data_IF_634686678717
#
_entry.id   IF_634686678717
#
_cell.length_a   1.000
_cell.length_b   1.000
_cell.length_c   1.000
_cell.angle_alpha   90.00
_cell.angle_beta   90.00
_cell.angle_gamma   90.00
#
_symmetry.space_group_name_H-M   'P 1'
#
loop_
_entity.id
_entity.type
_entity.pdbx_description
1 polymer ?
#
# COMPACT_ATOMS: atom_id res chain seq x y z
N UNK A 1 5.32 65.18 -27.22
CA UNK A 1 4.90 64.13 -28.63
C UNK A 1 4.65 62.68 -28.68
N UNK A 2 3.30 62.39 -28.54
CA UNK A 2 3.20 61.10 -29.06
C UNK A 2 2.47 61.16 -30.43
N UNK A 3 2.89 60.49 -31.53
CA UNK A 3 2.08 59.06 -31.46
C UNK A 3 2.09 57.84 -32.08
N UNK A 4 1.20 56.95 -32.21
CA UNK A 4 0.80 55.65 -32.99
C UNK A 4 1.47 54.68 -33.10
N UNK A 5 0.80 53.95 -32.54
CA UNK A 5 0.39 52.33 -33.49
C UNK A 5 1.36 51.65 -34.71
N UNK A 6 0.55 50.33 -34.28
CA UNK A 6 -0.24 49.37 -34.26
C UNK A 6 -0.06 48.62 -35.43
N UNK A 7 -0.22 47.21 -35.12
CA UNK A 7 -0.47 46.18 -36.54
C UNK A 7 -0.52 44.62 -35.96
N UNK A 8 -1.72 44.21 -36.01
CA UNK A 8 -2.15 42.58 -36.04
C UNK A 8 -1.76 42.37 -37.42
N UNK A 9 -1.50 41.09 -37.84
CA UNK A 9 -1.40 40.18 -38.83
C UNK A 9 -1.46 38.55 -38.38
N UNK A 10 -2.40 37.92 -38.74
CA UNK A 10 -3.52 37.66 -39.92
C UNK A 10 -2.78 36.51 -41.18
N UNK A 11 -3.29 35.39 -40.24
CA UNK A 11 -3.50 34.19 -40.97
C UNK A 11 -3.67 34.03 -42.06
N UNK A 12 -3.23 33.29 -43.51
CA UNK A 12 -3.24 32.79 -44.45
C UNK A 12 -3.08 31.43 -44.68
N UNK A 13 -4.17 30.49 -45.08
CA UNK A 13 -4.24 29.03 -45.68
C UNK A 13 -3.06 29.27 -46.68
N UNK A 14 -2.44 28.13 -47.67
CA UNK A 14 -2.40 27.59 -48.83
C UNK A 14 -3.64 26.33 -48.87
N UNK A 15 -4.69 26.33 -49.91
CA UNK A 15 -4.91 25.16 -50.58
C UNK A 15 -4.43 24.62 -51.36
N UNK A 16 -4.16 23.46 -51.52
CA UNK A 16 -4.23 22.57 -52.81
C UNK A 16 -5.15 21.29 -52.21
N UNK A 17 -5.77 21.19 -53.39
CA UNK A 17 -5.83 20.69 -55.10
C UNK A 17 -5.68 19.26 -55.18
N UNK A 18 -7.21 18.76 -55.81
CA UNK A 18 -7.33 18.09 -56.75
C UNK A 18 -7.65 16.71 -56.02
N UNK A 19 -8.93 16.40 -56.17
CA UNK A 19 -9.68 15.09 -55.51
C UNK A 19 -9.44 13.88 -56.59
N UNK A 20 -8.31 13.29 -56.75
CA UNK A 20 -8.39 11.94 -57.22
C UNK A 20 -8.78 10.82 -56.62
N UNK A 21 -9.95 10.31 -57.69
CA UNK A 21 -10.96 9.28 -56.97
C UNK A 21 -9.55 7.86 -57.09
N UNK A 22 -9.80 6.95 -56.24
CA UNK A 22 -8.90 6.06 -56.03
C UNK A 22 -10.05 4.93 -55.10
N UNK A 23 -10.34 4.15 -56.16
CA UNK A 23 -10.77 2.66 -55.59
C UNK A 23 -10.71 2.25 -54.30
N UNK A 24 -11.69 1.95 -53.16
CA UNK A 24 -12.11 1.01 -52.49
C UNK A 24 -11.26 -0.35 -52.53
N UNK A 25 -10.20 -0.77 -52.65
CA UNK A 25 -9.52 -1.39 -52.40
C UNK A 25 -9.92 -2.43 -50.54
N UNK A 26 -10.33 -3.03 -50.61
CA UNK A 26 -10.85 -3.92 -49.20
C UNK A 26 -9.39 -4.07 -49.15
N UNK A 27 -8.66 -3.13 -47.71
CA UNK A 27 -7.88 -3.78 -46.97
C UNK A 27 -8.45 -4.70 -45.85
N UNK A 28 -8.27 -5.54 -45.96
CA UNK A 28 -8.98 -6.54 -44.38
C UNK A 28 -7.89 -5.95 -43.49
N UNK A 29 -8.14 -5.28 -42.72
CA UNK A 29 -7.80 -4.62 -41.55
C UNK A 29 -8.02 -5.83 -40.38
N UNK A 30 -6.93 -6.69 -40.23
CA UNK A 30 -7.47 -7.48 -39.14
C UNK A 30 -6.83 -6.95 -37.96
N UNK A 31 -8.48 -6.64 -37.16
CA UNK A 31 -7.77 -6.17 -36.01
C UNK A 31 -6.81 -6.84 -34.84
N UNK A 32 -5.35 -6.75 -34.54
CA UNK A 32 -4.54 -7.67 -34.00
C UNK A 32 -5.63 -7.28 -32.32
N UNK A 33 -7.11 -7.69 -31.80
CA UNK A 33 -7.60 -7.84 -30.64
C UNK A 33 -6.78 -8.73 -29.47
N UNK A 34 -5.64 -9.46 -29.89
CA UNK A 34 -4.91 -9.86 -29.48
C UNK A 34 -3.66 -9.58 -28.46
N UNK A 35 -3.07 -8.86 -28.48
CA UNK A 35 -1.93 -7.43 -27.52
C UNK A 35 -2.44 -7.26 -25.94
N UNK A 36 -3.71 -6.99 -25.76
CA UNK A 36 -4.14 -6.90 -24.22
C UNK A 36 -4.71 -7.41 -23.42
N UNK A 37 -4.41 -8.91 -23.95
CA UNK A 37 -4.64 -10.50 -22.61
C UNK A 37 -2.61 -10.01 -22.33
N UNK A 38 -2.35 -9.66 -22.06
CA UNK A 38 -0.98 -9.89 -21.31
C UNK A 38 -1.50 -10.63 -19.53
N UNK A 39 -1.85 -11.95 -19.92
CA UNK A 39 -1.63 -12.71 -18.76
C UNK A 39 -1.14 -12.25 -17.45
N UNK A 40 -2.65 -11.16 -17.21
CA UNK A 40 -2.55 -10.56 -15.41
C UNK A 40 -2.88 -12.12 -14.69
N UNK A 41 -2.01 -12.50 -14.11
CA UNK A 41 -1.85 -13.67 -13.12
C UNK A 41 -3.22 -13.47 -12.17
N UNK A 42 -3.68 -15.14 -12.08
CA UNK A 42 -4.95 -15.08 -10.97
C UNK A 42 -4.70 -14.17 -9.83
N UNK A 43 -6.00 -13.80 -9.50
CA UNK A 43 -5.83 -12.51 -8.63
C UNK A 43 -5.68 -13.40 -7.22
N UNK A 44 -6.36 -15.18 -7.29
CA UNK A 44 -6.09 -15.90 -6.13
C UNK A 44 -4.08 -16.20 -6.26
N UNK A 45 -4.10 -16.39 -6.93
CA UNK A 45 -2.65 -16.72 -7.45
C UNK A 45 -1.32 -15.50 -6.93
N UNK A 46 -2.03 -14.10 -7.38
CA UNK A 46 -1.26 -13.13 -6.98
C UNK A 46 -1.36 -13.00 -5.55
N UNK A 47 -2.20 -12.61 -4.87
CA UNK A 47 -2.68 -12.57 -3.34
C UNK A 47 -1.50 -13.71 -2.84
N UNK A 48 -1.95 -15.08 -3.17
CA UNK A 48 -1.13 -16.05 -2.23
C UNK A 48 0.86 -15.87 -2.81
N UNK A 49 1.26 -15.08 -3.58
CA UNK A 49 2.36 -14.43 -4.14
C UNK A 49 2.56 -13.64 -3.28
N UNK A 50 2.23 -12.32 -3.03
CA UNK A 50 1.80 -11.56 -2.40
C UNK A 50 2.19 -11.79 -0.83
N UNK A 51 1.54 -12.96 -0.26
CA UNK A 51 1.23 -13.23 1.12
C UNK A 51 2.48 -13.61 1.26
N UNK A 52 2.93 -14.57 0.31
CA UNK A 52 4.51 -15.61 0.47
C UNK A 52 5.49 -14.47 0.31
N UNK A 53 5.32 -13.81 -0.14
CA UNK A 53 6.60 -12.62 -0.65
C UNK A 53 6.60 -11.68 0.63
N UNK A 54 5.40 -10.98 1.72
CA UNK A 54 5.73 -10.61 2.26
C UNK A 54 5.71 -11.61 3.86
N UNK A 55 5.85 -12.46 3.94
CA UNK A 55 6.36 -13.40 5.05
C UNK A 55 7.53 -14.27 4.57
N UNK A 56 8.18 -13.80 3.58
CA UNK A 56 9.48 -14.30 3.78
C UNK A 56 10.86 -13.37 4.27
N UNK A 57 10.26 -12.56 4.82
CA UNK A 57 11.46 -12.01 5.13
C UNK A 57 11.40 -12.36 7.06
N UNK A 58 13.06 -12.52 7.37
CA UNK A 58 13.47 -13.31 8.31
C UNK A 58 13.02 -11.94 9.30
N UNK A 59 11.99 -12.56 10.60
CA UNK A 59 11.74 -11.67 11.66
C UNK A 59 13.37 -11.04 12.35
N UNK A 60 13.23 -9.91 12.63
CA UNK A 60 13.74 -8.87 13.71
C UNK A 60 13.27 -8.84 14.97
N UNK A 61 14.33 -8.71 16.01
CA UNK A 61 13.89 -8.76 17.54
C UNK A 61 13.81 -7.53 17.67
N UNK A 62 12.81 -7.20 18.27
CA UNK A 62 12.76 -5.27 19.06
C UNK A 62 13.73 -5.74 20.05
N UNK A 63 14.11 -3.75 19.93
CA UNK A 63 14.89 -3.17 21.29
C UNK A 63 14.55 -3.67 22.57
N UNK A 64 12.83 -3.39 22.83
CA UNK A 64 12.41 -3.56 23.93
C UNK A 64 10.49 -4.05 23.63
N UNK A 65 10.31 -4.64 24.17
CA UNK A 65 8.78 -5.24 24.41
C UNK A 65 8.19 -4.53 25.41
N UNK A 66 7.40 -3.92 25.67
CA UNK A 66 6.51 -3.09 27.01
C UNK A 66 4.82 -3.16 26.34
N UNK A 67 3.86 -3.44 27.55
CA UNK A 67 2.89 -4.03 27.44
C UNK A 67 2.30 -2.71 27.66
N UNK A 68 0.60 -2.46 26.89
CA UNK A 68 0.20 -1.00 27.16
C UNK A 68 -1.34 -1.34 27.75
N UNK A 69 -1.59 -2.76 27.69
CA UNK A 69 -2.46 -3.19 29.01
C UNK A 69 -2.28 -4.70 29.29
N UNK A 70 -3.71 -4.83 30.10
CA UNK A 70 -3.84 -6.05 30.66
C UNK A 70 -3.72 -7.69 29.46
N UNK A 71 -3.87 -7.33 28.69
CA UNK A 71 -4.47 -7.96 27.43
C UNK A 71 -3.06 -8.47 27.21
N UNK A 72 -2.60 -10.04 26.66
CA UNK A 72 -1.55 -10.34 26.07
C UNK A 72 -1.26 -9.58 24.90
N UNK A 73 -1.74 -9.22 23.81
CA UNK A 73 -1.83 -8.56 22.65
C UNK A 73 -1.98 -7.54 23.04
N UNK A 74 -1.86 -6.55 24.41
CA UNK A 74 -1.52 -5.50 24.11
C UNK A 74 -0.11 -5.15 24.58
N UNK A 75 0.83 -4.74 23.37
CA UNK A 75 2.03 -4.59 23.60
C UNK A 75 2.37 -3.87 22.63
N UNK A 76 3.49 -2.76 22.61
CA UNK A 76 4.01 -2.17 21.71
C UNK A 76 5.31 -2.77 21.54
N UNK A 77 6.35 -3.32 20.46
CA UNK A 77 7.72 -3.21 20.18
C UNK A 77 8.33 -2.23 19.91
N UNK A 78 9.55 -1.85 20.42
CA UNK A 78 10.05 -0.27 20.15
C UNK A 78 11.55 -1.00 19.53
N UNK A 79 11.69 -0.26 18.38
CA UNK A 79 12.87 -0.03 17.65
C UNK A 79 13.65 1.56 17.84
N UNK A 80 14.70 1.02 18.15
CA UNK A 80 15.69 2.22 18.33
C UNK A 80 16.48 3.11 16.78
N UNK A 81 16.04 4.72 16.49
CA UNK A 81 16.97 4.95 15.61
C UNK A 81 18.61 4.43 15.30
N UNK A 82 19.05 3.90 14.40
CA UNK A 82 20.29 3.49 14.13
C UNK A 82 21.41 4.38 14.14
N UNK A 83 20.79 5.77 13.84
CA UNK A 83 21.49 6.90 13.81
C UNK A 83 21.68 8.18 15.37
N UNK A 84 22.64 8.90 15.15
CA UNK A 84 23.39 9.13 16.81
C UNK A 84 22.00 10.42 16.80
N UNK A 85 21.05 11.14 16.42
CA UNK A 85 20.40 12.39 16.58
C UNK A 85 19.80 12.29 18.09
N UNK A 86 20.17 13.37 18.58
CA UNK A 86 19.35 13.95 19.84
C UNK A 86 17.94 13.75 19.80
N UNK A 87 17.06 13.92 18.62
CA UNK A 87 15.74 14.06 18.86
C UNK A 87 15.55 13.53 17.63
N UNK A 88 14.81 12.59 17.36
CA UNK A 88 13.97 11.87 15.76
C UNK A 88 12.59 11.59 15.92
N UNK A 89 11.85 11.79 14.75
CA UNK A 89 10.41 11.41 14.83
C UNK A 89 10.13 9.95 15.00
N UNK A 90 8.83 9.53 16.38
CA UNK A 90 8.59 8.35 16.05
C UNK A 90 7.47 7.99 15.32
N UNK A 91 7.76 7.08 14.48
CA UNK A 91 6.74 6.00 13.45
C UNK A 91 6.09 5.00 14.26
N UNK A 92 4.91 5.24 14.40
CA UNK A 92 3.58 3.59 14.99
C UNK A 92 3.38 3.16 13.56
N UNK A 93 3.60 1.60 13.63
CA UNK A 93 3.22 0.80 12.92
C UNK A 93 2.27 0.00 12.92
N UNK A 94 1.31 -0.10 12.42
CA UNK A 94 -0.25 -0.80 12.91
C UNK A 94 0.13 -1.88 11.69
N UNK A 95 0.11 -3.17 11.86
CA UNK A 95 0.37 -4.34 11.03
C UNK A 95 -0.96 -4.26 10.66
N UNK A 96 -1.21 -5.65 9.05
CA UNK A 96 -2.20 -5.75 8.82
C UNK A 96 -2.61 -7.03 8.74
N UNK A 97 -2.97 -7.63 7.83
CA UNK A 97 -4.02 -9.64 8.29
C UNK A 97 -5.26 -9.20 8.40
N UNK A 98 -5.97 -8.42 8.01
CA UNK A 98 -7.54 -8.33 7.93
C UNK A 98 -7.83 -8.12 9.84
N UNK A 99 -7.02 -8.40 11.32
CA UNK A 99 -6.85 -8.24 12.53
C UNK A 99 -7.37 -9.99 12.69
N UNK A 100 -6.78 -10.90 11.63
CA UNK A 100 -7.07 -12.16 11.95
C UNK A 100 -5.83 -12.88 12.86
N UNK A 101 -5.99 -13.62 14.06
CA UNK A 101 -5.43 -14.07 14.58
C UNK A 101 -3.81 -14.73 14.03
N UNK A 102 -3.93 -15.08 12.60
CA UNK A 102 -2.28 -15.95 12.35
C UNK A 102 -1.54 -14.64 12.14
N UNK A 103 -1.63 -13.80 12.07
CA UNK A 103 -0.97 -12.34 11.65
C UNK A 103 -0.81 -11.63 12.56
N UNK A 104 -0.04 -11.74 13.58
CA UNK A 104 0.93 -10.71 14.57
C UNK A 104 1.76 -9.68 14.52
N UNK A 105 2.18 -8.43 15.50
CA UNK A 105 2.64 -7.50 15.07
C UNK A 105 4.22 -8.46 14.56
N UNK A 106 4.36 -9.73 14.70
CA UNK A 106 5.89 -10.15 14.15
C UNK A 106 6.26 -10.28 12.64
N UNK A 107 5.37 -10.00 12.06
CA UNK A 107 5.42 -10.17 10.23
C UNK A 107 6.03 -8.84 9.79
N UNK A 108 5.50 -7.51 10.16
CA UNK A 108 5.98 -6.59 10.01
C UNK A 108 7.55 -6.09 10.78
N UNK A 109 8.07 -6.97 11.43
CA UNK A 109 8.99 -6.71 12.07
C UNK A 109 10.42 -6.26 10.82
N UNK A 110 10.38 -6.36 9.96
CA UNK A 110 11.45 -6.61 9.25
C UNK A 110 11.60 -5.13 8.68
N UNK A 111 10.03 -4.75 8.31
CA UNK A 111 9.61 -3.01 8.13
C UNK A 111 9.97 -2.09 9.09
N UNK A 112 10.12 -2.53 10.56
CA UNK A 112 10.30 -1.77 11.43
C UNK A 112 12.11 -1.52 11.52
N UNK A 113 12.38 -2.51 11.44
CA UNK A 113 14.34 -2.52 11.19
C UNK A 113 14.29 -1.92 10.15
N UNK A 114 13.71 -2.05 9.37
CA UNK A 114 14.66 -0.81 8.15
C UNK A 114 14.19 0.26 8.52
N UNK A 115 13.07 0.74 9.10
CA UNK A 115 12.51 2.49 9.37
C UNK A 115 13.50 2.47 10.45
N UNK A 116 13.97 2.05 11.39
CA UNK A 116 14.73 2.36 12.22
C UNK A 116 16.46 2.47 11.40
N UNK A 117 17.13 2.02 11.04
CA UNK A 117 18.21 1.72 9.91
C UNK A 117 18.02 2.92 9.54
N UNK A 118 16.19 3.99 9.28
CA UNK A 118 17.18 5.13 8.05
C UNK A 118 16.86 6.36 9.57
N UNK A 119 16.73 5.89 10.55
CA UNK A 119 17.28 7.20 11.45
C UNK A 119 16.05 7.21 12.19
N UNK A 120 14.81 6.20 12.32
CA UNK A 120 13.65 7.33 12.80
C UNK A 120 13.17 5.67 14.11
N UNK A 121 12.47 6.59 15.03
CA UNK A 121 12.15 5.51 16.35
C UNK A 121 11.06 4.90 15.41
N UNK A 122 10.61 3.70 15.77
CA UNK A 122 9.35 3.01 15.71
C UNK A 122 8.95 2.16 16.44
N UNK A 123 7.61 2.28 16.98
CA UNK A 123 6.89 1.82 17.70
C UNK A 123 5.73 0.29 17.09
N UNK A 124 6.13 -0.54 16.87
CA UNK A 124 5.07 -1.45 16.09
C UNK A 124 4.30 -1.74 17.25
N UNK A 125 2.97 -1.59 16.87
CA UNK A 125 1.88 -1.96 18.06
C UNK A 125 0.90 -3.31 17.73
N UNK A 126 1.03 -4.00 18.29
CA UNK A 126 -0.12 -5.66 18.42
C UNK A 126 -0.92 -5.05 18.97
N UNK A 127 -2.35 -5.25 18.93
CA UNK A 127 -3.54 -5.55 19.41
C UNK A 127 -4.42 -6.54 19.46
N UNK A 128 -5.69 -6.81 20.12
CA UNK A 128 -6.31 -7.37 19.97
C UNK A 128 -7.18 -7.92 18.72
N UNK A 129 -6.65 -9.31 17.86
CA UNK A 129 -6.91 -9.90 16.79
C UNK A 129 -8.50 -10.98 16.88
N UNK A 130 -8.98 -11.59 16.09
CA UNK A 130 -10.00 -11.78 15.87
C UNK A 130 -10.28 -13.26 16.69
N UNK A 131 -10.75 -13.53 17.41
CA UNK A 131 -11.15 -14.89 18.33
C UNK A 131 -12.52 -15.72 17.78
N UNK A 132 -12.33 -16.88 18.26
CA UNK A 132 -14.10 -17.82 17.41
C UNK A 132 -15.11 -16.75 17.99
N UNK A 133 -16.08 -16.83 17.92
CA UNK A 133 -17.40 -16.46 17.76
C UNK A 133 -18.66 -17.16 17.89
N UNK A 134 -19.26 -17.33 18.73
CA UNK A 134 -20.44 -18.51 18.64
C UNK A 134 -21.31 -17.98 17.25
N UNK A 135 -21.33 -18.37 16.31
CA UNK A 135 -22.23 -18.03 14.80
C UNK A 135 -21.35 -17.46 13.79
N UNK A 136 -20.62 -17.13 14.14
CA UNK A 136 -19.16 -16.92 12.98
C UNK A 136 -19.16 -18.65 12.52
N UNK A 137 -19.57 -19.34 11.87
CA UNK A 137 -19.35 -20.64 11.45
C UNK A 137 -18.64 -20.67 9.67
N UNK A 138 -17.20 -21.24 9.89
CA UNK A 138 -16.48 -20.95 8.98
C UNK A 138 -15.18 -21.38 8.90
N UNK A 139 -14.96 -22.01 7.94
CA UNK A 139 -13.30 -23.04 8.15
C UNK A 139 -12.32 -21.80 8.26
N UNK A 140 -12.57 -20.47 8.47
CA UNK A 140 -11.56 -19.67 8.49
C UNK A 140 -11.05 -18.95 9.58
N UNK A 141 -9.82 -18.22 9.66
CA UNK A 141 -9.44 -17.60 10.50
C UNK A 141 -10.81 -16.52 10.89
N UNK A 142 -10.75 -15.88 11.95
CA UNK A 142 -11.70 -14.78 12.14
C UNK A 142 -10.96 -13.94 12.68
N UNK A 143 -11.40 -12.38 12.12
CA UNK A 143 -10.97 -11.09 12.31
C UNK A 143 -11.28 -10.21 13.35
N UNK A 144 -10.35 -9.46 14.39
CA UNK A 144 -11.13 -8.72 14.97
C UNK A 144 -12.37 -8.03 14.53
N UNK A 145 -12.72 -7.42 16.03
CA UNK A 145 -14.35 -6.93 16.01
C UNK A 145 -13.97 -5.28 16.78
N UNK A 146 -15.43 -4.74 16.19
CA UNK A 146 -15.21 -3.45 16.92
C UNK A 146 -15.95 -3.46 18.40
N UNK A 147 -16.09 -2.82 19.22
CA UNK A 147 -14.83 -2.26 19.65
C UNK A 147 -13.40 -2.07 19.64
N UNK A 148 -13.30 -3.43 20.18
CA UNK A 148 -12.02 -3.88 20.77
C UNK A 148 -10.59 -3.53 20.27
N UNK A 149 -10.81 -3.97 18.88
CA UNK A 149 -9.86 -4.14 18.03
C UNK A 149 -8.94 -2.49 18.18
N UNK A 150 -10.11 -1.54 17.93
CA UNK A 150 -9.95 0.27 17.68
C UNK A 150 -10.09 0.51 18.85
N UNK A 151 -11.02 0.24 20.45
CA UNK A 151 -9.91 0.16 21.68
C UNK A 151 -8.63 0.64 21.73
N UNK A 152 -8.16 -0.76 21.48
CA UNK A 152 -6.89 -0.84 21.91
C UNK A 152 -6.00 -0.02 20.75
N UNK A 153 -5.94 -0.21 19.58
CA UNK A 153 -5.22 1.20 18.93
C UNK A 153 -5.63 2.74 19.18
N UNK A 154 -6.67 2.71 19.84
CA UNK A 154 -7.06 4.12 20.39
C UNK A 154 -5.48 3.88 21.98
N UNK A 155 -6.12 2.92 22.97
CA UNK A 155 -5.23 2.73 23.85
C UNK A 155 -3.47 3.34 23.60
N UNK A 156 -2.62 2.40 22.72
CA UNK A 156 -1.56 2.68 22.36
C UNK A 156 -1.61 3.82 21.53
N UNK A 157 -2.32 5.07 21.58
CA UNK A 157 -1.68 6.34 20.93
C UNK A 157 -1.95 7.59 21.85
N UNK A 158 -2.33 6.94 23.48
CA UNK A 158 -2.70 8.10 24.47
C UNK A 158 -1.11 8.20 25.05
#
# INVERSE_FOLDING_TARGET
MDPVAGAAGGGATPAWGETGSVRAGQVEQATPTGLLEQHMPDPVARDAAEEASAMSHPAVAPDVSVAYGEHPDQVVDFYAPRSGHATVPLVVVLHGGAWRAPYDRRHVTPFADFLARRGLAVANVEYRRGREIPGQRGEGPVAGRWPETFDDVAAAMD
#
